data_IF_780841287278
#
_entry.id   IF_780841287278
#
_cell.length_a   1.000
_cell.length_b   1.000
_cell.length_c   1.000
_cell.angle_alpha   90.00
_cell.angle_beta   90.00
_cell.angle_gamma   90.00
#
_symmetry.space_group_name_H-M   'P 1'
#
loop_
_entity.id
_entity.type
_entity.pdbx_description
1 polymer ?
#
# COMPACT_ATOMS: atom_id res chain seq x y z
N UNK A 1 9.81 -3.23 20.39
CA UNK A 1 8.84 -3.62 19.49
C UNK A 1 8.44 -2.72 18.21
N UNK A 2 8.89 -3.16 16.80
CA UNK A 2 8.12 -2.40 15.95
C UNK A 2 6.81 -2.42 15.56
N UNK A 3 5.65 -1.56 16.07
CA UNK A 3 4.81 -1.89 15.56
C UNK A 3 4.38 -2.69 14.33
N UNK A 4 3.97 -3.80 14.01
CA UNK A 4 3.53 -3.79 12.71
C UNK A 4 2.37 -3.42 12.36
N UNK A 5 2.42 -2.98 10.99
CA UNK A 5 1.55 -1.78 10.41
C UNK A 5 0.14 -3.02 9.86
N UNK A 6 -1.13 -2.15 10.77
CA UNK A 6 -2.33 -3.24 10.02
C UNK A 6 -2.29 -2.55 8.31
N UNK A 7 -2.16 -3.41 7.81
CA UNK A 7 -2.19 -3.55 6.37
C UNK A 7 -4.11 -3.75 5.74
N UNK A 8 -4.35 -4.34 6.56
CA UNK A 8 -6.13 -4.28 6.25
C UNK A 8 -7.01 -2.79 6.61
N UNK A 9 -6.56 -2.66 7.34
CA UNK A 9 -7.33 -1.03 7.80
C UNK A 9 -6.71 0.27 7.16
N UNK A 10 -5.33 0.20 6.53
CA UNK A 10 -4.99 0.75 5.18
C UNK A 10 -5.52 0.76 4.44
N UNK A 11 -6.33 -0.89 3.72
CA UNK A 11 -6.98 -0.78 2.25
C UNK A 11 -8.12 -0.32 2.43
N UNK A 12 -8.74 -0.21 4.07
CA UNK A 12 -9.93 0.28 4.02
C UNK A 12 -10.40 1.38 4.17
N UNK A 13 -9.43 2.02 4.79
CA UNK A 13 -8.97 3.63 3.97
C UNK A 13 -9.07 4.07 3.20
N UNK A 14 -8.34 3.43 2.30
CA UNK A 14 -8.07 3.09 0.61
C UNK A 14 -9.31 3.34 0.00
N UNK A 15 -9.84 2.05 0.24
CA UNK A 15 -11.50 1.72 -0.38
C UNK A 15 -12.17 2.95 0.45
N UNK A 16 -12.61 3.76 1.23
CA UNK A 16 -13.03 5.05 1.28
C UNK A 16 -12.17 6.46 1.15
N UNK A 17 -11.37 6.06 0.61
CA UNK A 17 -10.86 6.96 -0.05
C UNK A 17 -11.43 8.04 -1.46
N UNK A 18 -11.64 9.04 -1.33
CA UNK A 18 -12.97 9.63 -2.51
C UNK A 18 -11.73 9.35 -4.02
N UNK A 19 -10.78 9.59 -3.72
CA UNK A 19 -9.47 9.39 -4.92
C UNK A 19 -8.92 8.37 -5.32
N UNK A 20 -9.50 7.41 -4.63
CA UNK A 20 -9.11 5.86 -4.30
C UNK A 20 -7.74 5.50 -4.30
N UNK A 21 -6.88 6.49 -4.33
CA UNK A 21 -5.30 6.49 -4.26
C UNK A 21 -4.61 6.56 -2.29
N UNK A 22 -3.57 6.48 -2.07
CA UNK A 22 -2.65 6.24 -0.92
C UNK A 22 -1.52 6.76 -0.82
N UNK A 23 -0.55 7.33 -0.60
CA UNK A 23 0.87 7.53 -0.57
C UNK A 23 1.37 7.31 1.00
N UNK A 24 2.39 6.27 1.39
CA UNK A 24 2.73 5.69 2.40
C UNK A 24 4.42 5.38 2.76
N UNK A 25 4.60 6.61 3.64
CA UNK A 25 5.69 6.19 3.87
C UNK A 25 6.57 4.93 4.25
N UNK A 26 7.73 4.27 3.86
CA UNK A 26 7.99 3.03 4.47
C UNK A 26 9.67 3.37 5.31
N UNK A 27 10.03 2.46 5.27
CA UNK A 27 11.33 2.81 6.79
C UNK A 27 12.56 2.89 5.66
N UNK A 28 12.70 1.90 3.99
CA UNK A 28 13.06 1.98 3.43
C UNK A 28 12.90 1.52 1.84
N UNK A 29 13.48 1.85 0.76
CA UNK A 29 13.08 1.03 -0.41
C UNK A 29 12.67 -0.32 -1.00
N UNK A 30 13.83 -1.17 0.04
CA UNK A 30 13.86 -2.56 0.12
C UNK A 30 12.22 -2.77 0.56
N UNK A 31 12.27 -2.08 1.83
CA UNK A 31 10.42 -2.48 2.98
C UNK A 31 9.18 -2.03 2.02
N UNK A 32 9.20 -0.62 1.36
CA UNK A 32 8.44 -0.48 0.22
C UNK A 32 8.34 -1.99 -0.84
N UNK A 33 9.13 -2.07 -1.59
CA UNK A 33 8.90 -3.11 -2.37
C UNK A 33 9.13 -4.90 -1.63
N UNK A 34 8.92 -5.12 -0.65
CA UNK A 34 8.49 -6.45 -0.31
C UNK A 34 7.08 -6.27 -0.15
N UNK A 35 6.75 -4.97 0.84
CA UNK A 35 5.51 -4.75 1.10
C UNK A 35 4.52 -4.47 -0.61
N UNK A 36 5.27 -4.13 -1.15
CA UNK A 36 3.88 -3.85 -2.22
C UNK A 36 4.02 -5.23 -2.86
N UNK A 37 4.58 -6.39 -3.04
CA UNK A 37 4.57 -7.63 -3.52
C UNK A 37 3.85 -8.68 -2.60
N UNK A 38 3.69 -8.46 -0.71
CA UNK A 38 3.10 -9.21 -0.16
C UNK A 38 1.79 -8.42 -0.88
N UNK A 39 0.49 -7.32 -0.60
CA UNK A 39 0.09 -6.37 -0.94
C UNK A 39 -1.17 -7.08 -2.22
N UNK A 40 -0.03 -7.00 -3.17
CA UNK A 40 -0.46 -7.55 -4.07
C UNK A 40 -1.07 -8.78 -4.68
N UNK A 41 0.02 -9.74 -3.69
CA UNK A 41 -0.85 -10.79 -3.88
C UNK A 41 -1.91 -11.86 -2.80
N UNK A 42 -2.51 -10.72 -2.01
CA UNK A 42 -3.35 -10.57 -1.20
C UNK A 42 -4.96 -10.26 -1.33
N UNK A 43 -4.26 -8.47 -2.21
CA UNK A 43 -5.68 -7.85 -3.01
C UNK A 43 -5.51 -7.81 -4.34
N UNK A 44 -6.68 -8.80 -4.99
CA UNK A 44 -6.61 -8.35 -6.82
C UNK A 44 -7.01 -7.46 -7.30
N UNK A 45 -7.76 -6.32 -6.96
CA UNK A 45 -8.17 -5.69 -7.13
C UNK A 45 -6.97 -4.30 -6.68
N UNK A 46 -6.11 -4.49 -5.77
CA UNK A 46 -5.24 -3.70 -5.56
C UNK A 46 -3.80 -3.24 -6.89
N UNK A 47 -3.57 -1.90 -7.05
CA UNK A 47 -2.51 -1.16 -7.41
C UNK A 47 -1.59 -0.83 -6.61
N UNK A 48 -0.46 -1.51 -6.57
CA UNK A 48 0.90 -0.56 -5.69
C UNK A 48 2.00 -0.89 -6.96
N UNK A 49 2.62 1.00 -6.26
CA UNK A 49 3.99 0.96 -7.18
C UNK A 49 4.55 1.88 -6.34
N UNK A 50 6.29 1.66 -6.58
CA UNK A 50 7.15 2.01 -5.66
C UNK A 50 7.66 3.43 -5.86
N UNK A 51 7.82 4.60 -5.03
CA UNK A 51 9.05 5.39 -5.51
C UNK A 51 9.78 6.08 -4.65
N UNK A 52 11.17 5.24 -4.17
CA UNK A 52 11.81 5.17 -3.08
C UNK A 52 11.34 4.46 -2.33
N UNK A 53 11.18 5.15 -0.68
CA UNK A 53 10.99 4.36 0.29
C UNK A 53 9.02 4.53 0.35
N UNK A 54 8.93 5.44 -0.35
CA UNK A 54 7.17 5.49 -0.81
C UNK A 54 6.23 4.79 -1.46
N UNK A 55 5.56 3.97 -0.93
CA UNK A 55 4.35 3.10 -1.56
C UNK A 55 2.99 3.93 -1.98
N UNK A 56 2.83 3.76 -3.21
CA UNK A 56 2.05 4.21 -3.71
C UNK A 56 0.32 3.47 -3.83
N UNK A 57 -0.36 3.44 -3.46
CA UNK A 57 -1.55 2.37 -3.61
C UNK A 57 -2.89 3.33 -4.34
N UNK A 58 -3.54 2.34 -5.58
CA UNK A 58 -4.29 2.59 -5.90
C UNK A 58 -5.58 1.94 -5.85
N UNK A 59 -6.99 1.72 -5.74
CA UNK A 59 -7.97 0.51 -6.61
C UNK A 59 -7.85 0.67 -7.96
N UNK A 60 -7.95 -0.81 -8.08
CA UNK A 60 -8.04 -0.56 -9.65
C UNK A 60 -9.33 -0.01 -10.51
N UNK A 61 -8.83 0.11 -11.48
CA UNK A 61 -10.38 1.18 -12.16
C UNK A 61 -11.05 2.38 -11.21
N UNK A 62 -10.26 3.39 -10.57
CA UNK A 62 -10.31 4.43 -10.24
C UNK A 62 -10.01 5.30 -11.03
#
# INVERSE_FOLDING_TARGET
MRKVRDWSAVIDRLNKSPKGELKIKMGSPGSAQVTRCRLLAEWANLEATTKGAVLHLRLAGS
#
